data_IF_503149912331
#
_entry.id   IF_503149912331
#
_cell.length_a   1.000
_cell.length_b   1.000
_cell.length_c   1.000
_cell.angle_alpha   90.00
_cell.angle_beta   90.00
_cell.angle_gamma   90.00
#
_symmetry.space_group_name_H-M   'P 1'
#
loop_
_entity.id
_entity.type
_entity.pdbx_description
1 polymer ?
#
# COMPACT_ATOMS: atom_id res chain seq x y z
N UNK A 1 -11.67 8.11 -0.37
CA UNK A 1 -9.95 7.95 0.32
C UNK A 1 -8.83 7.15 -0.08
N UNK A 2 -9.46 6.62 -1.50
CA UNK A 2 -8.77 6.07 -2.44
C UNK A 2 -7.67 7.02 -3.45
N UNK A 3 -8.27 8.08 -3.45
CA UNK A 3 -7.21 9.01 -4.22
C UNK A 3 -5.88 8.98 -4.14
N UNK A 4 -4.96 9.31 -4.82
CA UNK A 4 -3.89 9.54 -4.69
C UNK A 4 -3.38 10.79 -4.24
N UNK A 5 -2.25 11.19 -3.46
CA UNK A 5 -2.10 12.28 -2.82
C UNK A 5 -1.92 13.81 -4.04
N UNK A 6 -1.55 13.79 -4.86
CA UNK A 6 -1.45 14.84 -6.03
C UNK A 6 -3.12 14.68 -6.31
N UNK A 7 -4.18 13.75 -6.59
CA UNK A 7 -5.37 14.17 -6.55
C UNK A 7 -6.17 14.62 -5.55
N UNK A 8 -5.62 14.45 -4.36
CA UNK A 8 -6.75 15.09 -2.93
C UNK A 8 -6.12 16.21 -3.17
N UNK A 9 -4.86 17.09 -3.03
CA UNK A 9 -4.61 18.27 -3.23
C UNK A 9 -4.77 18.86 -4.12
N UNK A 10 -5.11 18.74 -5.38
CA UNK A 10 -6.21 19.50 -6.52
C UNK A 10 -8.02 19.27 -6.02
N UNK A 11 -8.04 18.26 -5.47
CA UNK A 11 -9.39 18.20 -5.15
C UNK A 11 -9.63 19.69 -4.09
N UNK A 12 -8.98 19.30 -2.94
CA UNK A 12 -8.99 20.29 -1.84
C UNK A 12 -8.53 21.96 -2.67
N UNK A 13 -7.76 21.96 -3.53
CA UNK A 13 -7.93 23.39 -4.07
C UNK A 13 -8.91 23.83 -5.00
N UNK A 14 -9.43 23.19 -5.69
CA UNK A 14 -10.72 23.17 -6.33
C UNK A 14 -11.77 23.46 -5.52
N UNK A 15 -11.87 22.43 -4.54
CA UNK A 15 -12.99 23.18 -3.47
C UNK A 15 -12.83 24.43 -2.74
N UNK A 16 -11.39 24.80 -2.61
CA UNK A 16 -11.46 26.17 -1.61
C UNK A 16 -11.84 27.11 -3.09
N UNK A 17 -10.96 27.06 -4.45
CA UNK A 17 -11.83 28.11 -5.36
C UNK A 17 -13.14 28.37 -5.47
N UNK A 18 -13.82 27.22 -5.85
CA UNK A 18 -15.18 26.93 -5.50
C UNK A 18 -16.22 27.71 -4.42
N UNK A 19 -15.56 27.72 -3.46
CA UNK A 19 -16.09 28.08 -2.30
C UNK A 19 -15.69 29.83 -2.20
N UNK A 20 -14.40 30.52 -2.90
CA UNK A 20 -14.45 31.57 -2.62
C UNK A 20 -14.96 32.00 -4.31
N UNK A 21 -15.25 31.59 -4.93
CA UNK A 21 -16.36 31.92 -6.26
C UNK A 21 -17.75 32.06 -5.60
N UNK A 22 -18.19 30.90 -4.99
CA UNK A 22 -19.40 31.23 -4.77
C UNK A 22 -19.66 32.39 -3.49
N UNK A 23 -18.95 32.97 -2.66
CA UNK A 23 -18.96 33.84 -1.46
C UNK A 23 -18.42 35.46 -2.40
N UNK A 24 -17.87 35.47 -3.90
CA UNK A 24 -17.87 35.88 -4.81
C UNK A 24 -18.80 36.91 -5.30
N UNK A 25 -20.07 35.81 -5.19
CA UNK A 25 -21.14 36.01 -5.90
C UNK A 25 -21.81 36.47 -4.93
N UNK A 26 -21.87 36.11 -3.63
CA UNK A 26 -22.82 36.71 -2.66
C UNK A 26 -22.53 37.76 -2.22
N UNK A 27 -21.41 38.30 -2.05
CA UNK A 27 -21.09 39.63 -2.00
C UNK A 27 -20.84 40.80 -3.17
N UNK A 28 -20.56 40.07 -4.10
CA UNK A 28 -21.31 40.68 -5.47
C UNK A 28 -22.98 41.35 -5.81
N UNK A 29 -24.26 40.46 -4.93
CA UNK A 29 -24.94 40.63 -4.57
C UNK A 29 -25.68 41.32 -3.59
N UNK A 30 -25.10 41.28 -2.38
CA UNK A 30 -24.86 41.88 -0.82
C UNK A 30 -24.68 43.28 -0.99
N UNK A 31 -23.50 43.42 -1.96
CA UNK A 31 -22.48 44.76 -1.81
C UNK A 31 -22.17 44.77 -0.40
N UNK A 32 -21.45 46.20 0.10
CA UNK A 32 -21.30 46.90 1.04
C UNK A 32 -20.13 46.61 1.66
N UNK A 33 -19.05 45.98 0.95
CA UNK A 33 -17.56 46.38 1.02
C UNK A 33 -17.58 47.20 0.88
N UNK A 34 -16.28 47.61 1.89
CA UNK A 34 -15.45 49.10 1.44
C UNK A 34 -14.18 48.80 1.55
N UNK A 35 -13.21 49.93 1.20
CA UNK A 35 -11.80 49.69 0.74
C UNK A 35 -11.38 49.62 -0.84
N UNK A 36 -9.72 49.12 -1.04
CA UNK A 36 -9.61 49.73 -2.33
C UNK A 36 -10.05 48.23 -2.82
N UNK A 37 -10.55 48.78 -4.09
CA UNK A 37 -11.34 47.80 -5.29
C UNK A 37 -12.65 46.92 -4.85
N UNK A 38 -12.83 47.44 -3.70
CA UNK A 38 -14.26 46.80 -3.09
C UNK A 38 -15.58 46.72 -3.91
N UNK A 39 -15.43 47.43 -4.65
CA UNK A 39 -17.03 47.72 -5.92
C UNK A 39 -16.45 46.81 -7.08
N UNK A 40 -14.97 46.03 -7.05
CA UNK A 40 -14.69 45.18 -8.29
C UNK A 40 -14.41 43.60 -7.98
N UNK A 41 -15.21 42.73 -9.05
CA UNK A 41 -15.23 41.35 -9.18
C UNK A 41 -14.22 41.11 -8.45
N UNK A 42 -13.00 40.77 -8.61
CA UNK A 42 -11.66 40.65 -8.06
C UNK A 42 -11.26 41.38 -6.58
N UNK A 43 -11.78 42.35 -6.55
CA UNK A 43 -11.87 43.22 -4.87
C UNK A 43 -12.87 41.68 -4.20
N UNK A 44 -13.49 41.56 -4.65
CA UNK A 44 -14.67 40.48 -4.58
C UNK A 44 -14.30 39.42 -3.67
N UNK A 45 -13.52 38.51 -4.93
CA UNK A 45 -13.07 37.61 -4.84
C UNK A 45 -11.77 37.35 -4.02
N UNK A 46 -10.62 38.01 -3.60
CA UNK A 46 -9.46 38.45 -2.85
C UNK A 46 -9.87 38.90 -1.44
N UNK A 47 -11.30 39.44 -0.94
CA UNK A 47 -12.02 39.56 -0.09
C UNK A 47 -12.81 38.05 0.59
N UNK A 48 -12.81 37.40 -0.02
CA UNK A 48 -13.62 36.10 0.42
C UNK A 48 -12.18 35.43 0.58
N UNK A 49 -11.14 35.35 -0.34
CA UNK A 49 -10.20 34.62 0.03
C UNK A 49 -9.35 34.59 1.13
N UNK A 50 -9.21 36.13 1.62
CA UNK A 50 -8.79 36.57 2.74
C UNK A 50 -9.66 36.31 3.97
N UNK A 51 -11.32 35.90 3.75
CA UNK A 51 -12.02 36.28 4.89
C UNK A 51 -11.55 34.39 4.98
N UNK A 52 -12.15 33.84 3.94
CA UNK A 52 -12.11 32.35 4.41
C UNK A 52 -10.69 31.07 4.85
N UNK A 53 -9.41 32.03 4.57
CA UNK A 53 -8.37 31.71 4.90
C UNK A 53 -8.06 32.72 6.50
N UNK A 54 -9.40 32.86 6.70
CA UNK A 54 -8.69 33.95 8.20
C UNK A 54 -7.52 34.78 7.79
N UNK A 55 -7.09 35.20 6.89
CA UNK A 55 -5.61 35.96 6.76
C UNK A 55 -6.46 37.58 6.84
N UNK A 56 -7.10 38.42 6.09
CA UNK A 56 -7.72 39.49 6.84
C UNK A 56 -6.87 40.69 6.87
N UNK A 57 -6.29 41.05 5.92
CA UNK A 57 -5.15 42.12 5.26
C UNK A 57 -5.94 43.43 6.00
N UNK A 58 -7.25 43.65 6.19
CA UNK A 58 -7.69 44.63 6.25
C UNK A 58 -7.79 45.63 5.10
N UNK A 59 -7.65 45.48 4.04
CA UNK A 59 -7.62 46.66 3.16
C UNK A 59 -8.83 46.66 2.02
N UNK A 60 -9.44 45.44 2.73
CA UNK A 60 -10.96 45.43 1.76
C UNK A 60 -11.75 44.58 3.38
N UNK A 61 -12.85 45.87 3.73
CA UNK A 61 -13.92 45.02 4.58
C UNK A 61 -15.39 45.05 4.35
N UNK A 62 -16.04 44.49 5.19
CA UNK A 62 -17.77 44.59 5.39
C UNK A 62 -18.15 45.56 6.11
N UNK A 63 -18.65 46.44 5.47
CA UNK A 63 -19.78 47.75 6.05
C UNK A 63 -21.11 47.20 6.88
N UNK A 64 -21.93 46.19 5.82
CA UNK A 64 -23.39 46.50 5.62
C UNK A 64 -23.33 45.60 6.82
N UNK A 65 -24.52 45.16 7.59
CA UNK A 65 -24.90 44.11 8.33
C UNK A 65 -24.56 42.74 7.29
N UNK A 66 -25.40 42.57 6.00
CA UNK A 66 -25.73 41.77 5.26
C UNK A 66 -24.08 41.29 4.82
N UNK A 67 -23.40 42.09 4.52
CA UNK A 67 -21.83 41.43 4.03
C UNK A 67 -21.11 40.74 5.15
N UNK A 68 -21.17 41.62 6.64
CA UNK A 68 -20.65 41.36 7.91
C UNK A 68 -21.51 39.69 8.26
N UNK A 69 -22.74 39.96 8.08
CA UNK A 69 -23.04 38.50 8.36
C UNK A 69 -22.41 36.93 6.98
N UNK A 70 -22.84 37.64 6.16
CA UNK A 70 -22.23 36.71 5.02
C UNK A 70 -20.35 36.21 5.53
N UNK A 71 -19.64 37.32 6.00
CA UNK A 71 -18.42 37.31 6.37
C UNK A 71 -17.83 36.36 7.27
N UNK A 72 -18.96 36.54 8.57
CA UNK A 72 -19.04 35.35 9.75
C UNK A 72 -19.50 34.23 9.48
N UNK A 73 -20.60 33.93 8.38
CA UNK A 73 -20.62 32.81 7.72
C UNK A 73 -19.63 32.00 6.81
N UNK A 74 -18.68 32.69 6.00
CA UNK A 74 -17.66 32.14 5.24
C UNK A 74 -16.33 31.81 6.16
N UNK A 75 -16.43 32.37 7.34
CA UNK A 75 -15.07 32.06 8.21
C UNK A 75 -15.55 31.00 8.82
N UNK A 76 -16.61 30.92 9.35
CA UNK A 76 -17.34 29.46 10.26
C UNK A 76 -17.10 28.37 9.09
N UNK A 77 -17.20 28.62 8.01
CA UNK A 77 -17.34 27.52 6.72
C UNK A 77 -15.53 27.50 6.59
N UNK A 78 -14.82 28.58 6.29
CA UNK A 78 -13.27 28.35 6.21
C UNK A 78 -12.36 27.81 7.38
N UNK A 79 -12.96 27.67 8.60
CA UNK A 79 -12.55 26.75 9.96
C UNK A 79 -12.69 25.68 9.97
N UNK A 80 -14.42 25.41 9.77
CA UNK A 80 -14.26 23.87 9.21
C UNK A 80 -13.95 23.32 7.95
N UNK A 81 -13.84 23.94 7.21
CA UNK A 81 -12.82 23.00 5.89
C UNK A 81 -11.93 22.97 6.17
N UNK A 82 -10.96 24.35 6.69
CA UNK A 82 -9.03 23.73 7.57
C UNK A 82 -9.09 22.32 8.27
N UNK A 83 -10.15 22.18 8.97
CA UNK A 83 -9.91 20.97 10.21
C UNK A 83 -10.27 20.43 9.27
N UNK A 84 -11.59 19.93 8.44
CA UNK A 84 -11.49 18.44 7.61
C UNK A 84 -10.57 18.44 6.89
N UNK A 85 -9.52 19.70 6.06
CA UNK A 85 -8.60 19.11 4.79
C UNK A 85 -7.81 18.64 5.72
N UNK A 86 -6.97 19.07 7.04
CA UNK A 86 -6.37 19.08 7.63
C UNK A 86 -6.37 17.64 7.80
N UNK A 87 -7.66 16.88 8.74
CA UNK A 87 -8.01 15.69 9.07
C UNK A 87 -8.07 14.49 8.13
N UNK A 88 -8.46 14.91 6.64
CA UNK A 88 -7.88 14.32 5.48
C UNK A 88 -6.95 13.66 5.29
N UNK A 89 -6.11 14.63 4.87
CA UNK A 89 -4.47 14.78 4.66
C UNK A 89 -3.59 13.85 5.99
N UNK A 90 -4.17 13.97 7.22
CA UNK A 90 -3.76 13.16 8.34
C UNK A 90 -4.13 12.24 8.68
N UNK A 91 -5.42 11.40 8.38
CA UNK A 91 -6.06 10.44 7.54
C UNK A 91 -5.19 9.59 6.61
N UNK A 92 -4.68 10.62 5.58
CA UNK A 92 -4.42 9.68 4.53
C UNK A 92 -2.64 9.18 4.64
N UNK A 93 -1.76 9.59 5.21
CA UNK A 93 -0.56 10.16 5.48
C UNK A 93 -0.21 9.08 6.80
N UNK A 94 -0.54 9.16 7.21
CA UNK A 94 -0.86 8.30 8.49
C UNK A 94 -1.36 6.68 8.42
N UNK A 95 -1.41 6.46 6.79
CA UNK A 95 -2.04 4.92 6.42
C UNK A 95 -0.81 3.98 6.19
N UNK A 96 -0.10 3.23 6.94
CA UNK A 96 1.14 2.34 7.14
C UNK A 96 0.87 1.60 5.50
N UNK A 97 1.77 1.53 4.56
CA UNK A 97 1.81 1.15 3.32
C UNK A 97 2.86 0.02 4.06
N UNK A 98 2.85 -1.28 3.45
CA UNK A 98 3.40 -2.57 3.54
C UNK A 98 3.92 -2.46 2.13
N UNK A 99 5.40 -2.23 2.58
CA UNK A 99 6.13 -2.08 1.47
C UNK A 99 6.95 -3.28 1.95
N UNK A 100 6.34 -4.81 1.17
CA UNK A 100 7.51 -5.86 1.46
C UNK A 100 6.81 -6.40 -0.27
N UNK A 101 8.12 -6.87 -0.66
CA UNK A 101 8.46 -7.17 -2.10
C UNK A 101 8.27 -8.65 -1.85
N UNK A 102 7.77 -9.63 -2.95
CA UNK A 102 7.89 -10.87 -3.16
C UNK A 102 8.76 -10.75 -4.03
N UNK A 103 9.76 -12.50 -4.15
CA UNK A 103 9.91 -12.86 -5.08
C UNK A 103 9.11 -12.96 -6.60
N UNK A 104 9.67 -12.68 -8.06
CA UNK A 104 8.59 -12.96 -8.73
C UNK A 104 8.16 -14.42 -9.08
N UNK A 105 8.88 -14.94 -8.73
CA UNK A 105 8.89 -16.56 -8.95
C UNK A 105 9.18 -17.05 -7.62
N UNK A 106 8.71 -18.42 -7.60
CA UNK A 106 8.92 -19.44 -6.65
C UNK A 106 9.29 -20.75 -6.95
N UNK A 107 9.91 -21.19 -6.31
CA UNK A 107 11.13 -22.94 -6.53
C UNK A 107 10.91 -23.42 -6.49
N UNK A 108 11.13 -24.47 -6.75
CA UNK A 108 11.37 -26.40 -6.14
C UNK A 108 12.66 -26.96 -6.40
N UNK A 109 12.72 -27.15 -4.89
CA UNK A 109 13.93 -27.71 -5.58
C UNK A 109 14.45 -28.88 -4.34
N UNK A 110 14.96 -29.99 -4.46
CA UNK A 110 15.65 -30.96 -2.97
C UNK A 110 16.50 -29.81 -2.49
N UNK A 111 15.68 -29.79 -1.14
CA UNK A 111 16.81 -29.04 0.25
C UNK A 111 16.69 -30.09 1.08
N UNK A 112 17.96 -30.56 1.99
CA UNK A 112 18.13 -31.72 2.67
C UNK A 112 17.87 -32.67 2.21
N UNK A 113 17.50 -33.49 1.54
CA UNK A 113 16.96 -34.63 1.24
C UNK A 113 15.14 -34.82 0.73
N UNK A 114 14.51 -33.04 0.88
CA UNK A 114 13.34 -33.54 0.32
C UNK A 114 12.62 -31.96 -0.49
N UNK A 115 12.10 -32.57 -0.92
CA UNK A 115 11.78 -31.50 -2.19
C UNK A 115 10.73 -30.30 -1.43
N UNK A 116 11.20 -29.01 -1.61
CA UNK A 116 10.99 -27.92 -0.64
C UNK A 116 10.47 -26.69 -1.55
N UNK A 117 9.20 -26.35 -1.47
CA UNK A 117 8.79 -25.08 -1.81
C UNK A 117 9.50 -23.89 -1.35
N UNK A 118 10.32 -22.51 -2.22
CA UNK A 118 10.88 -21.90 -1.35
C UNK A 118 10.44 -20.49 -2.37
N UNK A 119 10.23 -19.18 -1.73
CA UNK A 119 10.34 -18.19 -2.24
C UNK A 119 10.27 -16.83 -1.11
N UNK A 120 10.96 -15.87 -1.36
CA UNK A 120 11.76 -14.61 -0.50
C UNK A 120 10.60 -13.32 -0.69
N UNK A 121 11.02 -12.79 0.73
CA UNK A 121 10.52 -11.44 0.39
C UNK A 121 11.57 -10.96 1.31
N UNK A 122 11.58 -9.46 1.13
CA UNK A 122 12.76 -8.55 1.61
C UNK A 122 11.22 -7.59 1.78
N UNK A 123 12.13 -6.56 3.04
CA UNK A 123 11.06 -5.15 3.23
C UNK A 123 12.30 -4.16 2.71
N UNK A 124 11.63 -3.60 2.00
CA UNK A 124 11.82 -2.46 1.26
C UNK A 124 12.37 -1.22 2.61
N UNK A 125 11.83 -1.30 3.08
CA UNK A 125 12.07 -0.04 4.06
C UNK A 125 13.17 -0.25 4.88
N UNK A 126 13.53 0.87 5.89
CA UNK A 126 14.97 0.65 6.06
C UNK A 126 14.10 0.56 8.24
N UNK A 127 12.80 0.00 8.02
CA UNK A 127 12.05 -0.12 9.66
C UNK A 127 12.37 -1.68 9.90
N UNK A 128 11.47 -1.91 10.98
CA UNK A 128 10.91 -3.15 11.45
C UNK A 128 9.31 -3.44 11.27
N UNK A 129 9.36 -4.57 11.24
CA UNK A 129 7.86 -5.21 10.82
C UNK A 129 8.01 -6.16 12.28
N UNK A 130 7.05 -6.29 13.33
CA UNK A 130 7.15 -6.99 14.36
C UNK A 130 5.99 -8.07 14.17
N UNK A 131 6.17 -9.00 14.47
CA UNK A 131 5.04 -10.17 14.75
C UNK A 131 4.76 -10.48 12.99
N UNK A 132 5.54 -10.28 12.34
CA UNK A 132 5.38 -10.65 11.10
C UNK A 132 5.11 -12.06 10.36
N UNK A 133 4.26 -12.45 10.23
CA UNK A 133 3.36 -13.55 9.82
C UNK A 133 3.35 -14.12 8.34
N UNK A 134 3.56 -14.78 7.85
CA UNK A 134 3.47 -15.65 6.72
C UNK A 134 2.32 -16.97 6.62
N UNK A 135 1.41 -16.54 5.85
CA UNK A 135 0.63 -17.53 5.30
C UNK A 135 0.50 -17.92 4.27
N UNK A 136 0.70 -19.07 3.53
CA UNK A 136 0.84 -19.28 1.97
C UNK A 136 -0.20 -20.72 2.15
N UNK A 137 -1.45 -19.97 0.59
CA UNK A 137 -2.63 -21.28 0.81
C UNK A 137 -2.38 -21.15 -1.02
N UNK A 138 -2.59 -22.75 -0.76
CA UNK A 138 -2.50 -23.32 -2.37
C UNK A 138 -4.29 -23.42 -2.60
N UNK A 139 -4.52 -23.12 -4.01
CA UNK A 139 -5.91 -22.94 -4.45
C UNK A 139 -5.42 -24.11 -5.59
N UNK A 140 -6.77 -25.25 -5.21
CA UNK A 140 -6.85 -26.28 -6.47
C UNK A 140 -8.38 -26.66 -6.89
N UNK A 141 -8.45 -27.22 -7.87
CA UNK A 141 -9.98 -27.60 -8.32
C UNK A 141 -9.70 -29.46 -7.98
N UNK A 142 -10.56 -30.18 -7.14
CA UNK A 142 -10.54 -31.29 -6.85
C UNK A 142 -12.28 -31.66 -7.85
N UNK A 143 -11.86 -32.87 -7.85
CA UNK A 143 -13.30 -33.28 -8.88
C UNK A 143 -13.70 -34.49 -7.67
N UNK A 144 -15.17 -34.04 -7.18
CA UNK A 144 -15.77 -34.49 -5.82
C UNK A 144 -16.11 -36.41 -6.90
N UNK A 145 -16.61 -37.30 -6.01
CA UNK A 145 -17.45 -38.52 -6.92
C UNK A 145 -18.47 -38.24 -7.03
N UNK A 146 -19.25 -37.31 -7.13
CA UNK A 146 -20.39 -36.87 -8.32
C UNK A 146 -19.90 -36.28 -9.76
N UNK A 147 -18.79 -36.57 -9.90
CA UNK A 147 -18.24 -35.50 -11.02
C UNK A 147 -17.96 -34.09 -11.28
N UNK A 148 -18.65 -33.43 -10.05
CA UNK A 148 -18.58 -32.23 -9.85
C UNK A 148 -17.41 -31.52 -9.31
N UNK A 149 -16.77 -30.21 -9.85
CA UNK A 149 -15.48 -29.79 -9.51
C UNK A 149 -16.06 -28.56 -8.56
N UNK A 150 -15.12 -29.22 -7.27
CA UNK A 150 -14.83 -27.84 -6.16
C UNK A 150 -13.45 -27.16 -6.23
N UNK A 151 -13.57 -25.88 -6.16
CA UNK A 151 -12.57 -25.39 -5.89
C UNK A 151 -12.36 -25.28 -4.30
N UNK A 152 -10.87 -25.67 -4.39
CA UNK A 152 -10.70 -25.81 -2.62
C UNK A 152 -9.16 -25.09 -2.17
N UNK A 153 -9.13 -24.59 -0.89
CA UNK A 153 -8.12 -23.53 -0.38
C UNK A 153 -7.66 -24.18 0.70
N UNK A 154 -6.24 -25.03 0.78
CA UNK A 154 -5.66 -25.56 0.93
C UNK A 154 -4.33 -25.08 1.94
N UNK A 155 -3.77 -24.28 2.99
CA UNK A 155 -3.19 -23.53 3.62
C UNK A 155 -1.66 -24.61 3.86
N UNK A 156 -0.50 -24.45 3.19
CA UNK A 156 0.44 -25.33 3.24
C UNK A 156 1.33 -24.51 4.75
N UNK A 157 1.96 -25.75 5.18
CA UNK A 157 2.68 -25.72 6.67
C UNK A 157 3.80 -25.18 6.15
N UNK A 158 4.28 -23.94 6.72
CA UNK A 158 6.08 -23.34 6.61
C UNK A 158 6.39 -24.15 7.51
N UNK A 159 8.07 -24.00 7.29
CA UNK A 159 8.89 -24.59 8.18
C UNK A 159 8.71 -23.47 9.41
N UNK A 160 9.21 -22.22 8.92
CA UNK A 160 8.50 -20.92 10.00
C UNK A 160 7.65 -20.31 8.98
N UNK A 161 6.51 -20.00 9.87
CA UNK A 161 5.34 -19.30 9.46
C UNK A 161 4.93 -17.63 10.52
N UNK A 162 6.14 -17.76 11.46
CA UNK A 162 6.01 -15.96 12.31
C UNK A 162 7.77 -15.99 12.23
N UNK A 163 7.71 -14.74 12.21
CA UNK A 163 9.05 -13.90 12.45
C UNK A 163 8.82 -12.74 13.54
N UNK A 164 9.24 -13.01 14.85
CA UNK A 164 9.37 -11.73 15.77
C UNK A 164 9.70 -10.76 15.31
N UNK A 165 10.76 -10.17 14.45
CA UNK A 165 11.27 -9.35 13.89
C UNK A 165 11.67 -9.57 12.59
N UNK A 166 11.40 -8.64 11.35
CA UNK A 166 11.79 -8.60 10.19
C UNK A 166 11.93 -7.67 9.25
N UNK A 167 13.35 -7.70 9.18
CA UNK A 167 14.23 -6.15 9.09
C UNK A 167 14.64 -6.14 7.83
N UNK A 168 14.89 -7.57 7.21
CA UNK A 168 15.39 -7.02 5.74
C UNK A 168 15.32 -8.45 4.56
N UNK A 169 15.00 -9.73 5.07
CA UNK A 169 15.28 -10.81 4.09
C UNK A 169 14.34 -11.98 4.71
N UNK A 170 13.72 -12.69 4.53
CA UNK A 170 13.09 -14.08 4.79
C UNK A 170 12.86 -14.93 3.53
N UNK A 171 13.10 -15.99 3.60
CA UNK A 171 13.36 -17.07 2.40
C UNK A 171 12.38 -18.26 3.39
N UNK A 172 10.83 -18.16 2.82
CA UNK A 172 10.01 -18.88 3.40
C UNK A 172 9.76 -20.08 2.29
N UNK A 173 10.00 -21.29 3.19
CA UNK A 173 10.28 -22.87 3.17
C UNK A 173 8.47 -23.42 2.98
N UNK A 174 8.62 -24.40 2.43
CA UNK A 174 7.22 -25.61 2.73
C UNK A 174 8.09 -26.80 2.24
N UNK A 175 8.31 -27.55 3.18
CA UNK A 175 8.39 -28.92 3.12
C UNK A 175 7.71 -29.82 2.54
N UNK A 176 7.72 -30.24 1.40
CA UNK A 176 6.40 -31.15 0.15
C UNK A 176 6.88 -32.48 0.79
N UNK A 177 6.28 -32.56 1.86
CA UNK A 177 6.03 -34.12 2.72
C UNK A 177 5.26 -34.90 2.05
N UNK A 178 4.66 -36.07 2.49
CA UNK A 178 3.42 -36.82 1.72
C UNK A 178 2.27 -36.47 2.06
N UNK A 179 2.19 -35.78 3.03
CA UNK A 179 0.77 -35.07 3.67
C UNK A 179 0.43 -33.37 3.01
N UNK A 180 1.45 -33.43 2.33
CA UNK A 180 1.32 -32.20 1.61
C UNK A 180 0.73 -32.22 0.57
N UNK A 181 -0.01 -31.30 -0.44
CA UNK A 181 -1.25 -31.04 -1.31
C UNK A 181 -0.41 -30.76 -3.02
N UNK A 182 0.64 -30.95 -2.72
CA UNK A 182 1.89 -30.94 -3.26
C UNK A 182 2.30 -31.97 -3.65
N UNK A 183 2.64 -32.91 -2.97
CA UNK A 183 3.29 -34.22 -2.85
C UNK A 183 2.94 -35.25 -4.00
N UNK A 184 4.02 -35.84 -4.72
CA UNK A 184 3.69 -36.66 -6.61
C UNK A 184 3.58 -35.45 -7.18
N UNK A 185 3.08 -33.63 -7.06
CA UNK A 185 3.21 -33.53 -7.94
C UNK A 185 3.75 -32.97 -9.13
N UNK A 186 4.13 -32.82 -10.06
CA UNK A 186 4.99 -32.49 -11.00
C UNK A 186 4.26 -30.97 -11.77
N UNK A 187 5.55 -30.33 -12.33
CA UNK A 187 5.46 -29.14 -13.09
C UNK A 187 4.11 -28.80 -14.26
N UNK A 188 3.88 -30.41 -14.39
CA UNK A 188 2.32 -30.11 -15.39
C UNK A 188 1.25 -29.79 -14.63
N UNK A 189 1.45 -30.91 -13.59
CA UNK A 189 -0.08 -31.46 -12.61
C UNK A 189 -0.34 -29.92 -12.03
N UNK A 190 1.00 -29.03 -12.01
CA UNK A 190 0.95 -27.70 -10.65
C UNK A 190 0.01 -26.66 -12.29
N UNK A 191 0.54 -26.99 -13.52
CA UNK A 191 -0.09 -26.16 -14.28
C UNK A 191 -1.40 -26.59 -14.76
N UNK A 192 -1.79 -27.28 -14.89
CA UNK A 192 -2.63 -28.00 -15.68
C UNK A 192 -4.54 -28.00 -14.99
N UNK A 193 -4.31 -26.92 -13.41
CA UNK A 193 -5.68 -27.21 -12.57
C UNK A 193 -6.37 -25.92 -11.81
N UNK A 194 -5.51 -24.64 -13.13
CA UNK A 194 -5.60 -23.53 -12.53
C UNK A 194 -5.42 -23.21 -11.55
N UNK A 195 -4.23 -23.73 -10.52
CA UNK A 195 -3.84 -24.17 -9.39
C UNK A 195 -3.02 -22.24 -9.38
N UNK A 196 -3.69 -21.81 -7.82
CA UNK A 196 -2.77 -20.71 -7.51
C UNK A 196 -2.28 -20.90 -6.34
N UNK A 197 -0.94 -20.21 -5.91
CA UNK A 197 -0.25 -19.73 -4.83
C UNK A 197 -0.43 -18.44 -3.83
N UNK A 198 -1.47 -18.73 -2.95
CA UNK A 198 -1.42 -17.12 -2.36
C UNK A 198 -0.74 -17.20 -1.03
N UNK A 199 -0.46 -15.96 -1.23
CA UNK A 199 1.39 -15.55 -0.01
C UNK A 199 0.56 -14.45 0.54
N UNK A 200 -0.06 -14.66 1.76
CA UNK A 200 -0.47 -13.09 2.74
C UNK A 200 0.65 -13.27 3.78
N UNK A 201 1.38 -11.86 3.74
CA UNK A 201 2.10 -11.51 5.17
C UNK A 201 1.01 -10.29 5.49
N UNK A 202 1.27 -10.28 7.06
CA UNK A 202 0.51 -9.62 8.00
C UNK A 202 1.83 -9.54 8.74
N UNK A 203 1.77 -8.56 9.84
CA UNK A 203 2.56 -7.84 10.56
C UNK A 203 2.33 -6.36 11.34
N UNK A 204 2.98 -6.01 11.98
CA UNK A 204 3.11 -4.68 12.92
C UNK A 204 3.90 -4.06 12.23
N UNK A 205 4.25 -2.13 11.24
CA UNK A 205 5.24 -1.52 11.15
C UNK A 205 5.64 -1.06 12.35
N UNK A 206 6.94 -0.88 12.81
CA UNK A 206 7.46 -0.19 13.88
C UNK A 206 7.49 1.22 13.99
N UNK A 207 7.15 1.77 12.66
CA UNK A 207 6.94 3.73 12.36
C UNK A 207 5.82 4.03 12.86
N UNK A 208 4.78 3.29 12.52
CA UNK A 208 3.38 3.68 12.47
C UNK A 208 2.28 3.11 12.92
N UNK A 209 3.17 1.70 14.51
CA UNK A 209 2.44 0.95 15.20
C UNK A 209 1.23 0.87 14.86
N UNK A 210 1.29 0.12 13.52
CA UNK A 210 -0.24 -0.12 12.66
C UNK A 210 -0.32 -1.41 12.26
N UNK A 211 -1.21 -2.25 11.78
CA UNK A 211 -0.94 -3.25 11.50
C UNK A 211 -0.71 -2.99 9.62
N UNK A 212 0.30 -3.59 8.84
CA UNK A 212 0.26 -4.13 7.34
C UNK A 212 -0.16 -5.68 6.91
N UNK A 213 -0.62 -5.33 6.01
CA UNK A 213 -1.07 -6.58 5.32
C UNK A 213 -0.44 -6.35 3.42
N UNK A 214 -0.14 -7.14 3.35
CA UNK A 214 0.10 -7.59 1.95
C UNK A 214 -0.05 -9.47 1.08
N UNK A 215 -0.24 -9.07 -0.15
CA UNK A 215 -0.32 -10.47 -0.86
C UNK A 215 -0.04 -10.75 -2.15
N UNK A 216 0.67 -11.81 -2.33
CA UNK A 216 1.30 -12.15 -3.49
C UNK A 216 0.66 -12.76 -4.15
N UNK A 217 0.45 -13.54 -5.58
CA UNK A 217 0.09 -14.75 -6.24
C UNK A 217 0.86 -15.46 -7.46
N UNK A 218 1.11 -16.66 -7.10
CA UNK A 218 1.99 -17.02 -8.08
C UNK A 218 1.10 -17.95 -8.70
N UNK A 219 1.18 -17.88 -10.16
CA UNK A 219 0.93 -18.90 -11.40
C UNK A 219 1.41 -20.21 -11.56
N UNK A 220 1.47 -20.94 -12.20
CA UNK A 220 2.09 -22.42 -12.69
C UNK A 220 3.12 -21.25 -13.42
N UNK A 221 3.26 -20.63 -14.19
CA UNK A 221 4.02 -20.03 -14.93
C UNK A 221 5.20 -19.33 -13.87
N UNK A 222 5.02 -19.17 -12.82
CA UNK A 222 6.21 -18.24 -11.68
C UNK A 222 6.71 -19.57 -10.92
N UNK A 223 6.41 -20.52 -11.19
CA UNK A 223 7.06 -21.83 -10.69
C UNK A 223 8.38 -22.30 -11.48
N UNK A 224 9.43 -22.55 -10.75
CA UNK A 224 10.95 -23.18 -11.12
C UNK A 224 11.40 -24.12 -10.72
N UNK A 225 11.12 -25.10 -11.08
CA UNK A 225 11.73 -26.86 -10.62
C UNK A 225 13.78 -26.79 -10.80
N UNK A 226 13.98 -27.36 -9.89
CA UNK A 226 15.61 -27.29 -9.61
C UNK A 226 15.99 -26.13 -9.92
N UNK A 227 15.76 -24.81 -9.56
CA UNK A 227 16.20 -23.57 -9.48
C UNK A 227 16.26 -23.60 -7.95
N UNK A 228 17.43 -22.73 -7.48
CA UNK A 228 17.93 -21.99 -6.38
C UNK A 228 17.86 -20.11 -6.41
N UNK A 229 17.04 -19.51 -5.59
CA UNK A 229 18.16 -18.13 -5.39
C UNK A 229 19.05 -17.88 -5.22
N UNK A 230 19.72 -17.00 -6.34
CA UNK A 230 21.19 -16.17 -6.23
C UNK A 230 20.95 -15.40 -4.88
N UNK A 231 22.49 -15.85 -4.08
CA UNK A 231 22.61 -14.70 -3.10
C UNK A 231 22.52 -13.50 -3.16
N UNK A 232 22.24 -12.76 -2.36
CA UNK A 232 21.81 -11.41 -2.56
C UNK A 232 22.31 -10.53 -1.25
N UNK A 233 22.58 -10.96 -0.49
CA UNK A 233 23.12 -10.89 0.94
C UNK A 233 24.52 -10.21 0.85
N UNK A 234 25.11 -9.30 0.85
CA UNK A 234 26.57 -8.76 1.13
C UNK A 234 26.58 -8.15 1.86
N UNK A 235 27.66 -8.53 2.62
CA UNK A 235 28.42 -7.73 3.87
C UNK A 235 29.28 -6.78 3.89
N UNK A 236 29.44 -5.58 3.81
CA UNK A 236 29.79 -3.99 3.53
C UNK A 236 31.20 -4.47 4.10
N UNK A 237 32.01 -3.55 4.05
CA UNK A 237 33.38 -3.59 4.42
C UNK A 237 33.46 -2.93 6.42
N UNK A 238 32.75 -1.84 6.18
CA UNK A 238 31.86 -1.83 7.32
C UNK A 238 31.19 -2.35 8.46
N UNK A 239 30.67 -3.71 8.25
CA UNK A 239 30.57 -4.52 8.67
C UNK A 239 28.82 -4.44 8.11
N UNK A 240 28.46 -3.72 7.89
CA UNK A 240 26.88 -3.92 7.40
C UNK A 240 26.35 -4.81 6.50
N UNK A 241 25.01 -4.94 6.95
CA UNK A 241 24.62 -5.86 5.43
C UNK A 241 23.94 -5.22 4.82
N UNK A 242 23.91 -5.79 3.44
CA UNK A 242 23.21 -5.33 2.34
C UNK A 242 22.64 -5.61 1.32
N UNK A 243 21.54 -5.63 0.39
CA UNK A 243 20.63 -6.41 0.08
C UNK A 243 21.10 -6.05 -1.41
N UNK A 244 21.45 -6.22 -2.67
CA UNK A 244 21.21 -6.36 -3.85
C UNK A 244 19.87 -6.43 -4.30
N UNK A 245 18.74 -5.73 -4.64
CA UNK A 245 18.31 -5.79 -5.07
C UNK A 245 17.34 -5.72 -6.62
N UNK A 246 18.65 -5.78 -7.41
CA UNK A 246 19.26 -6.34 -8.98
C UNK A 246 18.65 -7.48 -9.48
N UNK A 247 19.26 -8.83 -7.96
CA UNK A 247 19.38 -9.64 -8.31
C UNK A 247 18.59 -10.86 -7.41
N UNK A 248 17.45 -9.55 -6.73
CA UNK A 248 16.39 -9.90 -5.92
C UNK A 248 15.52 -11.35 -6.05
N UNK A 249 15.17 -10.73 -7.79
CA UNK A 249 14.66 -11.93 -8.32
C UNK A 249 15.30 -12.97 -9.16
N UNK A 250 16.66 -13.47 -9.39
CA UNK A 250 17.13 -13.89 -10.14
C UNK A 250 17.37 -15.54 -9.56
N UNK A 251 17.18 -16.82 -9.77
CA UNK A 251 17.67 -17.58 -10.21
C UNK A 251 18.53 -18.66 -10.76
N UNK A 252 18.56 -19.63 -10.73
CA UNK A 252 20.02 -20.41 -11.36
C UNK A 252 19.85 -21.81 -11.13
N UNK A 253 19.86 -22.51 -12.21
CA UNK A 253 19.75 -23.84 -12.20
C UNK A 253 20.12 -24.62 -11.45
N UNK A 254 20.14 -25.70 -10.53
CA UNK A 254 21.11 -26.41 -9.41
C UNK A 254 21.50 -28.03 -10.28
N UNK A 255 22.63 -27.58 -10.83
CA UNK A 255 23.14 -29.24 -11.41
C UNK A 255 23.27 -30.35 -10.33
N UNK A 256 23.35 -31.18 -10.57
CA UNK A 256 22.78 -31.99 -9.74
C UNK A 256 24.55 -32.67 -9.12
N UNK A 257 25.76 -31.87 -8.89
CA UNK A 257 26.78 -32.32 -8.47
C UNK A 257 27.29 -31.80 -7.26
N UNK A 258 26.58 -30.83 -6.30
CA UNK A 258 27.32 -30.93 -4.95
C UNK A 258 26.27 -31.55 -4.04
N UNK A 259 26.99 -32.92 -4.00
CA UNK A 259 26.65 -33.61 -2.52
C UNK A 259 28.36 -33.51 -2.66
#
# INVERSE_FOLDING_TARGET
MTMQLPALLGTLAALFLLINMFFTVVYAITGGLAGVRAGTWLGAFFFSVQTLSTTGYGAIYPVSVAANFASSLESLIGLLATALATGILFARLSRPQARVMFSKVLIIRDYRGTPTLMFRIVNERRNQITEARMNVTLTHDETEEDGSVLRRMVTLKLERDVSPVFALSWLVMHKITPDSPLYGKDKSAIAAGGNVIICSFTGIDDTLSASIYTRHVYGAEDVRFGHRFVDVIERKPNGDLAIDYRRFHDTETVTVRDK
#
